data_IF_671015860810
#
_entry.id   IF_671015860810
#
_cell.length_a   1.000
_cell.length_b   1.000
_cell.length_c   1.000
_cell.angle_alpha   90.00
_cell.angle_beta   90.00
_cell.angle_gamma   90.00
#
_symmetry.space_group_name_H-M   'P 1'
#
loop_
_entity.id
_entity.type
_entity.pdbx_description
1 polymer ?
#
# COMPACT_ATOMS: atom_id res chain seq x y z
N UNK A 1 30.50 -2.86 -11.81
CA UNK A 1 29.05 -1.84 -12.01
C UNK A 1 29.08 -1.08 -11.09
N UNK A 2 28.40 -0.08 -10.70
CA UNK A 2 28.17 0.86 -9.93
C UNK A 2 27.76 0.64 -8.67
N UNK A 3 28.02 0.89 -7.36
CA UNK A 3 27.57 0.30 -6.18
C UNK A 3 25.83 0.73 -6.19
N UNK A 4 26.06 2.33 -6.37
CA UNK A 4 24.36 2.77 -6.30
C UNK A 4 23.45 2.16 -7.29
N UNK A 5 23.70 1.84 -8.41
CA UNK A 5 23.10 0.79 -9.55
C UNK A 5 22.50 -0.33 -9.00
N UNK A 6 23.19 -1.52 -7.95
CA UNK A 6 23.12 -2.79 -7.68
C UNK A 6 22.35 -2.41 -6.59
N UNK A 7 22.44 -1.43 -5.80
CA UNK A 7 21.50 -1.07 -4.47
C UNK A 7 19.79 -0.48 -5.00
N UNK A 8 20.16 0.41 -5.81
CA UNK A 8 18.90 0.53 -7.10
C UNK A 8 17.86 -0.40 -7.45
N UNK A 9 18.75 -1.24 -7.80
CA UNK A 9 17.97 -2.87 -8.57
C UNK A 9 17.25 -3.55 -7.33
N UNK A 10 18.23 -3.65 -6.51
CA UNK A 10 17.87 -4.47 -5.09
C UNK A 10 16.56 -4.03 -4.42
N UNK A 11 16.55 -2.80 -4.31
CA UNK A 11 15.20 -1.69 -3.71
C UNK A 11 14.61 -2.19 -4.83
N UNK A 12 14.15 -1.79 -5.98
CA UNK A 12 13.12 -2.10 -6.87
C UNK A 12 13.00 -3.85 -7.03
N UNK A 13 13.42 -4.67 -7.19
CA UNK A 13 13.03 -6.39 -6.83
C UNK A 13 12.43 -6.77 -5.73
N UNK A 14 12.48 -5.37 -4.67
CA UNK A 14 12.54 -5.93 -3.06
C UNK A 14 11.00 -5.87 -3.27
N UNK A 15 10.61 -4.01 -4.00
CA UNK A 15 9.64 -3.43 -3.83
C UNK A 15 8.39 -4.32 -5.09
N UNK A 16 8.75 -5.13 -5.69
CA UNK A 16 8.38 -5.80 -6.61
C UNK A 16 7.68 -7.17 -6.32
N UNK A 17 8.99 -7.58 -5.40
CA UNK A 17 8.59 -9.20 -4.91
C UNK A 17 7.90 -8.81 -3.79
N UNK A 18 7.32 -7.96 -2.80
CA UNK A 18 6.59 -7.51 -1.75
C UNK A 18 5.34 -7.53 -2.75
N UNK A 19 4.65 -7.22 -3.81
CA UNK A 19 3.34 -6.72 -4.41
C UNK A 19 3.30 -8.46 -4.50
N UNK A 20 3.96 -9.27 -5.67
CA UNK A 20 3.60 -10.59 -6.36
C UNK A 20 3.91 -11.30 -5.12
N UNK A 21 4.86 -11.63 -3.95
CA UNK A 21 4.30 -12.38 -3.10
C UNK A 21 3.88 -12.31 -1.85
N UNK A 22 2.96 -11.14 -2.23
CA UNK A 22 1.66 -11.04 -1.33
C UNK A 22 0.66 -11.50 -1.74
N UNK A 23 0.40 -11.14 -2.76
CA UNK A 23 -0.76 -11.79 -3.68
C UNK A 23 -1.14 -12.88 -4.04
N UNK A 24 0.31 -13.19 -4.80
CA UNK A 24 0.31 -14.83 -4.75
C UNK A 24 -0.07 -16.06 -3.75
N UNK A 25 -0.09 -15.03 -2.02
CA UNK A 25 0.31 -15.77 -0.92
C UNK A 25 1.51 -16.53 -0.70
N UNK A 26 3.02 -16.43 -1.29
CA UNK A 26 3.68 -16.81 -1.26
C UNK A 26 4.80 -16.10 0.74
N UNK A 27 4.06 -16.28 1.05
CA UNK A 27 4.15 -16.09 2.88
C UNK A 27 5.52 -16.21 3.29
N UNK A 28 6.29 -17.27 3.30
CA UNK A 28 7.89 -17.32 3.35
C UNK A 28 8.26 -16.25 2.62
N UNK A 29 8.52 -16.38 1.19
CA UNK A 29 9.19 -15.26 0.73
C UNK A 29 8.47 -14.11 1.10
N UNK A 30 7.36 -13.54 1.01
CA UNK A 30 6.94 -12.17 1.94
C UNK A 30 7.40 -11.95 3.72
N UNK A 31 7.76 -12.65 4.03
CA UNK A 31 8.28 -12.52 5.10
C UNK A 31 9.55 -11.57 5.11
N UNK A 32 10.39 -12.07 3.62
CA UNK A 32 11.82 -11.55 3.89
C UNK A 32 11.69 -10.13 3.10
N UNK A 33 10.96 -9.32 2.98
CA UNK A 33 11.31 -7.87 2.57
C UNK A 33 10.97 -7.50 3.33
N UNK A 34 10.77 -7.59 4.57
CA UNK A 34 10.37 -6.73 5.73
C UNK A 34 11.99 -6.79 6.58
N UNK A 35 12.33 -6.01 7.56
CA UNK A 35 12.73 -5.55 8.70
C UNK A 35 12.02 -5.86 9.84
N UNK A 36 12.75 -6.63 10.63
CA UNK A 36 12.19 -7.18 12.24
C UNK A 36 11.12 -5.94 12.49
N UNK A 37 11.70 -4.98 12.95
CA UNK A 37 10.70 -4.13 13.42
C UNK A 37 10.01 -3.16 11.92
N UNK A 38 9.79 -3.66 11.18
CA UNK A 38 8.84 -3.11 9.51
C UNK A 38 7.25 -2.79 10.04
N UNK A 39 7.06 -1.34 9.28
CA UNK A 39 5.39 -1.24 10.01
C UNK A 39 4.96 -0.89 8.48
N UNK A 40 3.75 -1.32 8.63
CA UNK A 40 3.00 -1.65 7.63
C UNK A 40 1.59 -0.66 7.63
N UNK A 41 1.36 0.52 6.85
CA UNK A 41 -0.45 1.07 6.88
C UNK A 41 -0.67 0.87 5.76
N UNK A 42 -2.12 0.72 5.76
CA UNK A 42 -3.47 0.49 4.89
C UNK A 42 -4.76 1.38 5.18
N UNK A 43 -5.38 1.48 4.61
CA UNK A 43 -6.92 2.02 4.82
C UNK A 43 -7.10 1.22 6.25
N UNK A 44 -7.24 -0.08 6.89
CA UNK A 44 -7.43 -0.81 7.39
C UNK A 44 -6.92 -1.21 8.09
N UNK A 45 -5.43 -0.81 8.22
CA UNK A 45 -4.41 -1.24 9.07
C UNK A 45 -3.05 -0.48 9.47
N UNK A 46 -2.56 -0.29 10.73
CA UNK A 46 -1.64 0.28 10.75
C UNK A 46 -0.73 -0.59 12.31
N UNK A 47 0.18 -0.89 11.75
CA UNK A 47 0.99 -1.79 12.83
C UNK A 47 1.95 -2.38 12.15
N UNK A 48 3.08 -3.16 12.84
CA UNK A 48 3.93 -4.26 12.75
C UNK A 48 3.61 -5.39 11.33
N UNK A 49 4.72 -5.22 10.45
CA UNK A 49 4.61 -5.93 9.40
C UNK A 49 4.24 -7.20 9.71
N UNK A 50 4.88 -8.20 10.69
CA UNK A 50 4.29 -9.53 11.13
C UNK A 50 2.77 -9.53 11.49
N UNK A 51 2.25 -9.06 12.13
CA UNK A 51 0.77 -8.64 12.32
C UNK A 51 -0.16 -8.29 10.91
N UNK A 52 0.65 -7.42 9.93
CA UNK A 52 0.10 -7.68 8.73
C UNK A 52 -0.27 -8.88 8.19
N UNK A 53 0.98 -9.45 8.10
CA UNK A 53 1.00 -10.88 7.41
C UNK A 53 0.30 -11.73 8.00
N UNK A 54 0.18 -11.79 9.25
CA UNK A 54 -0.66 -12.52 9.76
C UNK A 54 -2.10 -12.66 9.65
N UNK A 55 -2.63 -11.35 9.33
CA UNK A 55 -3.82 -10.67 9.19
C UNK A 55 -4.37 -10.75 7.62
N UNK A 56 -3.09 -10.97 6.79
CA UNK A 56 -3.56 -11.09 5.35
C UNK A 56 -3.42 -12.74 5.07
N UNK A 57 -2.89 -13.42 5.42
CA UNK A 57 -3.37 -14.60 5.45
C UNK A 57 -4.27 -15.39 5.93
N UNK A 58 -4.96 -14.52 7.01
CA UNK A 58 -6.11 -15.09 7.47
C UNK A 58 -7.38 -14.79 6.23
N UNK A 59 -7.06 -13.19 6.31
CA UNK A 59 -8.05 -12.79 5.15
C UNK A 59 -7.77 -13.80 4.05
N UNK A 60 -6.78 -14.08 3.23
CA UNK A 60 -6.53 -15.00 2.11
C UNK A 60 -7.25 -16.32 2.22
N UNK A 61 -7.15 -17.11 3.49
CA UNK A 61 -7.53 -18.30 3.41
C UNK A 61 -9.15 -18.12 4.07
N UNK A 62 -9.80 -17.02 4.23
CA UNK A 62 -10.69 -16.58 3.75
C UNK A 62 -11.95 -16.31 2.03
N UNK A 63 -10.94 -15.66 1.40
CA UNK A 63 -11.11 -15.92 0.11
C UNK A 63 -10.69 -14.35 -0.23
N UNK A 64 -10.51 -13.43 0.71
CA UNK A 64 -9.89 -12.12 0.24
C UNK A 64 -8.97 -12.08 -0.72
N UNK A 65 -9.10 -11.31 -1.62
CA UNK A 65 -7.97 -10.76 -2.78
C UNK A 65 -7.81 -9.90 -2.97
N UNK A 66 -6.73 -9.07 -3.18
CA UNK A 66 -6.12 -7.82 -3.14
C UNK A 66 -4.96 -7.72 -3.70
N UNK A 67 -5.19 -7.17 -5.30
CA UNK A 67 -4.14 -7.32 -6.24
C UNK A 67 -3.69 -5.83 -6.48
N UNK A 68 -2.23 -5.70 -6.54
CA UNK A 68 -1.39 -4.89 -7.03
C UNK A 68 -0.94 -4.70 -8.09
N UNK A 69 -1.08 -3.69 -8.86
CA UNK A 69 -0.48 -3.45 -9.93
C UNK A 69 0.73 -2.38 -9.88
N UNK A 70 1.96 -2.67 -9.80
CA UNK A 70 2.34 -1.83 -10.21
C UNK A 70 3.31 -1.39 -10.94
N UNK A 71 3.74 0.46 -10.99
CA UNK A 71 4.21 1.14 -12.27
C UNK A 71 5.40 1.98 -12.01
N UNK A 72 5.59 2.86 -12.56
CA UNK A 72 6.99 3.77 -12.32
C UNK A 72 7.35 3.65 -11.07
N UNK A 73 8.11 3.64 -10.82
CA UNK A 73 9.41 4.06 -9.46
C UNK A 73 10.64 5.23 -9.72
N UNK A 74 10.56 6.02 -8.70
CA UNK A 74 11.70 6.44 -8.20
C UNK A 74 11.96 6.37 -6.62
N UNK A 75 13.60 6.33 -6.65
CA UNK A 75 14.38 6.09 -5.68
C UNK A 75 15.35 7.57 -5.39
N UNK A 76 15.08 7.43 -3.76
CA UNK A 76 15.95 8.41 -3.24
C UNK A 76 16.64 7.65 -2.74
N UNK A 77 18.63 7.41 -2.69
CA UNK A 77 19.18 6.71 -2.22
C UNK A 77 20.46 7.69 -1.16
N UNK A 78 20.60 7.22 -0.24
CA UNK A 78 21.61 7.84 0.52
C UNK A 78 22.41 7.32 1.50
N UNK A 79 23.55 6.29 1.14
CA UNK A 79 24.22 5.51 1.68
C UNK A 79 23.18 4.04 1.94
N UNK A 80 23.13 3.58 3.51
CA UNK A 80 22.32 2.69 3.66
C UNK A 80 20.89 2.47 3.19
N UNK A 81 20.30 4.12 3.27
CA UNK A 81 19.28 4.44 3.65
C UNK A 81 18.54 4.79 2.19
N UNK A 82 17.30 4.83 2.16
CA UNK A 82 16.39 4.70 0.61
C UNK A 82 15.45 5.26 0.74
N UNK A 83 14.70 5.89 -0.06
CA UNK A 83 13.01 6.13 -0.24
C UNK A 83 12.88 5.40 -1.29
N UNK A 84 12.01 4.96 -1.61
CA UNK A 84 10.98 4.59 -2.61
C UNK A 84 9.88 4.96 -2.76
N UNK A 85 9.70 5.36 -4.06
CA UNK A 85 8.23 5.66 -4.37
C UNK A 85 7.47 5.36 -5.88
N UNK A 86 7.02 4.12 -5.77
CA UNK A 86 6.03 3.08 -6.58
C UNK A 86 4.83 3.30 -7.20
N UNK A 87 4.69 3.82 -8.15
CA UNK A 87 2.97 4.12 -8.36
C UNK A 87 2.09 2.66 -8.30
N UNK A 88 1.17 2.51 -7.69
CA UNK A 88 0.55 1.51 -7.69
C UNK A 88 -0.79 1.53 -7.76
N UNK A 89 -1.63 0.34 -8.32
CA UNK A 89 -3.26 0.04 -8.20
C UNK A 89 -3.84 -0.66 -7.10
N UNK A 90 -4.76 -0.62 -6.27
CA UNK A 90 -5.01 -1.89 -5.71
C UNK A 90 -6.02 -1.66 -6.15
N UNK A 91 -6.56 -3.26 -6.25
CA UNK A 91 -8.11 -4.03 -7.40
C UNK A 91 -8.25 -4.69 -5.74
N UNK A 92 -9.26 -4.73 -5.91
CA UNK A 92 -10.76 -5.73 -4.84
C UNK A 92 -11.97 -5.93 -5.30
N UNK A 93 -12.44 -7.15 -5.27
CA UNK A 93 -13.83 -7.28 -5.50
C UNK A 93 -14.71 -7.66 -4.43
N UNK A 94 -15.62 -7.28 -4.08
CA UNK A 94 -16.55 -7.37 -3.22
C UNK A 94 -17.98 -7.53 -3.76
N UNK A 95 -18.75 -7.47 -2.96
CA UNK A 95 -20.64 -7.28 -3.18
C UNK A 95 -20.85 -6.04 -2.47
N UNK A 96 -21.11 -5.10 -3.19
CA UNK A 96 -21.65 -3.85 -2.57
C UNK A 96 -23.29 -3.66 -2.82
N UNK A 97 -23.91 -3.60 -2.15
CA UNK A 97 -25.22 -3.96 -2.45
C UNK A 97 -26.18 -4.98 -3.27
N UNK A 98 -25.70 -6.16 -2.96
CA UNK A 98 -25.86 -7.34 -3.49
C UNK A 98 -25.25 -6.66 -5.02
N UNK A 99 -24.65 -6.32 -5.46
CA UNK A 99 -23.88 -6.05 -6.94
C UNK A 99 -22.41 -6.41 -6.84
N UNK A 100 -22.00 -7.40 -7.50
CA UNK A 100 -20.73 -7.36 -7.67
C UNK A 100 -19.96 -6.77 -8.11
N UNK A 101 -19.11 -5.96 -7.52
CA UNK A 101 -18.05 -4.91 -7.72
C UNK A 101 -16.63 -5.07 -8.08
N UNK A 102 -15.36 -4.18 -8.78
CA UNK A 102 -14.08 -4.06 -8.27
C UNK A 102 -14.40 -2.69 -8.21
N UNK A 103 -13.36 -2.72 -6.90
CA UNK A 103 -12.59 -1.29 -6.74
C UNK A 103 -11.35 -1.20 -7.19
N UNK A 104 -10.93 -0.27 -7.30
CA UNK A 104 -10.07 -0.12 -8.11
C UNK A 104 -9.17 1.68 -7.78
N UNK A 105 -8.58 1.23 -6.67
CA UNK A 105 -7.76 2.51 -6.31
C UNK A 105 -6.00 2.79 -6.46
N UNK A 106 -5.83 3.96 -7.11
CA UNK A 106 -4.95 3.83 -7.25
C UNK A 106 -3.80 5.17 -6.87
N UNK A 107 -3.00 4.99 -6.50
CA UNK A 107 -1.53 6.06 -5.18
C UNK A 107 -0.13 5.23 -5.75
N UNK A 108 0.35 5.54 -4.74
CA UNK A 108 1.67 4.97 -4.66
C UNK A 108 1.99 4.73 -3.33
N UNK A 109 3.27 3.49 -3.39
CA UNK A 109 3.75 3.33 -1.41
C UNK A 109 4.62 4.17 -1.58
N UNK A 110 5.10 4.63 -0.57
CA UNK A 110 6.27 5.70 -0.21
C UNK A 110 6.96 4.88 0.87
N UNK A 111 7.95 4.39 0.33
CA UNK A 111 8.31 2.88 1.28
C UNK A 111 9.73 3.73 1.64
N UNK A 112 10.20 3.38 3.07
CA UNK A 112 11.34 3.64 4.19
C UNK A 112 12.31 2.55 4.05
N UNK A 113 13.52 2.46 3.13
CA UNK A 113 14.37 1.07 3.15
C UNK A 113 15.73 1.66 3.83
N UNK A 114 15.64 0.79 4.66
CA UNK A 114 17.50 0.21 4.72
C UNK A 114 17.88 -1.14 4.26
N UNK A 115 19.78 -0.84 4.38
CA UNK A 115 20.71 -1.79 4.15
C UNK A 115 21.23 -2.39 5.44
N UNK A 116 20.80 -3.58 5.72
CA UNK A 116 21.57 -4.05 6.92
C UNK A 116 22.50 -5.19 6.77
N UNK A 117 23.55 -5.69 7.17
CA UNK A 117 24.04 -6.56 6.33
C UNK A 117 24.29 -7.12 5.13
N UNK A 118 24.45 -6.02 4.08
CA UNK A 118 24.29 -6.17 3.09
C UNK A 118 22.98 -6.62 2.38
N UNK A 119 21.97 -6.05 2.84
CA UNK A 119 20.72 -6.97 3.15
C UNK A 119 19.53 -5.67 3.01
N UNK A 120 18.99 -5.23 1.55
CA UNK A 120 17.75 -4.33 1.84
C UNK A 120 16.47 -4.60 2.51
N UNK A 121 15.89 -4.03 3.28
CA UNK A 121 14.85 -4.44 3.90
C UNK A 121 13.49 -3.31 3.84
N UNK A 122 12.47 -3.45 3.73
CA UNK A 122 11.04 -2.41 4.27
C UNK A 122 11.32 -1.99 5.97
N UNK A 123 11.27 -0.88 6.23
CA UNK A 123 11.10 -0.33 7.41
C UNK A 123 9.64 0.26 7.61
N UNK A 124 9.67 0.79 6.80
CA UNK A 124 8.30 1.11 6.74
C UNK A 124 7.76 1.12 5.42
N UNK A 125 6.66 1.01 4.73
CA UNK A 125 5.11 1.17 4.00
C UNK A 125 4.27 2.12 4.39
N UNK A 126 4.09 3.73 3.69
CA UNK A 126 3.24 4.37 3.86
C UNK A 126 2.31 4.60 2.37
N UNK A 127 1.09 4.00 2.11
CA UNK A 127 0.90 4.28 1.07
C UNK A 127 0.24 5.78 0.85
N UNK A 128 0.38 6.68 -0.34
CA UNK A 128 -0.30 7.89 -0.43
C UNK A 128 -1.50 7.47 -1.55
N UNK A 129 -2.69 7.50 -1.08
CA UNK A 129 -4.08 7.16 -2.03
C UNK A 129 -3.70 8.53 -3.10
N UNK A 130 -4.92 8.42 -4.09
CA UNK A 130 -4.88 9.86 -5.17
C UNK A 130 -6.06 9.52 -5.73
N UNK A 131 -6.44 8.77 -6.27
CA UNK A 131 -8.25 8.40 -6.67
C UNK A 131 -8.23 7.17 -6.34
N UNK A 132 -9.56 6.75 -6.62
CA UNK A 132 -10.68 5.79 -7.02
C UNK A 132 -11.81 5.38 -7.63
N UNK A 133 -11.97 4.44 -7.71
CA UNK A 133 -13.49 3.93 -8.76
C UNK A 133 -14.12 3.27 -8.37
N UNK A 134 -15.17 2.79 -8.44
CA UNK A 134 -15.90 1.21 -8.77
C UNK A 134 -16.99 0.90 -9.49
N UNK A 135 -16.50 -0.17 -10.04
CA UNK A 135 -17.43 -0.22 -11.36
C UNK A 135 -18.45 -1.85 -11.11
N UNK A 136 -19.31 -1.66 -11.30
CA UNK A 136 -19.99 -3.22 -11.72
C UNK A 136 -19.41 -4.29 -12.31
N UNK A 137 -19.28 -5.56 -11.89
CA UNK A 137 -18.50 -6.79 -12.80
C UNK A 137 -19.30 -7.26 -13.85
N UNK A 138 -20.50 -7.06 -13.66
CA UNK A 138 -21.47 -7.17 -14.85
C UNK A 138 -21.69 -5.64 -15.39
N UNK A 139 -21.30 -5.56 -16.73
CA UNK A 139 -21.54 -4.50 -17.26
C UNK A 139 -23.28 -3.81 -17.56
N UNK A 140 -24.35 -5.03 -17.25
CA UNK A 140 -25.72 -4.44 -17.43
C UNK A 140 -26.35 -4.04 -16.26
N UNK A 141 -25.22 -4.10 -15.01
CA UNK A 141 -26.06 -4.03 -13.70
C UNK A 141 -25.90 -2.63 -13.07
N UNK A 142 -26.81 -2.10 -12.39
CA UNK A 142 -26.91 -0.81 -11.64
C UNK A 142 -26.39 -0.84 -10.64
N UNK A 143 -25.32 -0.16 -9.80
CA UNK A 143 -25.11 -0.04 -8.86
C UNK A 143 -25.53 1.41 -8.15
N UNK A 144 -26.12 1.68 -7.05
CA UNK A 144 -26.64 2.67 -6.46
C UNK A 144 -25.87 3.03 -5.18
N UNK A 145 -24.90 4.10 -5.29
CA UNK A 145 -24.58 4.13 -3.96
C UNK A 145 -25.17 5.05 -3.00
N UNK A 146 -24.85 5.32 -1.92
CA UNK A 146 -24.87 6.17 -0.70
C UNK A 146 -24.36 7.55 -0.92
N UNK A 147 -24.55 8.56 -1.40
CA UNK A 147 -24.03 10.03 -1.68
C UNK A 147 -23.21 11.18 -1.00
N UNK A 148 -24.27 10.46 0.63
CA UNK A 148 -23.90 11.14 1.59
C UNK A 148 -23.10 10.48 2.34
N UNK A 149 -22.81 9.54 2.71
CA UNK A 149 -21.84 8.30 2.98
C UNK A 149 -20.99 8.21 2.03
N UNK A 150 -20.51 8.58 0.78
CA UNK A 150 -19.33 8.34 0.12
C UNK A 150 -18.67 10.04 0.17
N UNK A 151 -19.43 10.93 0.40
CA UNK A 151 -19.02 12.66 0.33
C UNK A 151 -18.38 12.41 1.96
N UNK A 152 -18.40 11.73 2.92
CA UNK A 152 -17.87 11.26 4.14
C UNK A 152 -16.44 10.99 4.10
N UNK A 153 -16.05 10.46 3.08
CA UNK A 153 -14.75 9.37 2.76
C UNK A 153 -14.16 10.03 2.24
N UNK A 154 -12.49 10.55 2.03
CA UNK A 154 -11.40 11.01 1.58
C UNK A 154 -11.44 10.50 0.03
N UNK A 155 -11.22 11.48 -0.43
CA UNK A 155 -11.44 11.88 -2.01
C UNK A 155 -10.45 10.41 -2.46
N UNK A 156 -9.16 10.05 -1.91
CA UNK A 156 -7.99 9.55 -2.87
C UNK A 156 -8.49 8.24 -2.93
N UNK A 157 -9.25 7.45 -1.94
CA UNK A 157 -9.93 6.16 -1.65
C UNK A 157 -11.45 6.01 -1.14
N UNK A 158 -11.93 7.13 -1.25
CA UNK A 158 -13.23 7.13 -1.25
C UNK A 158 -14.51 5.75 -1.29
N UNK A 159 -14.38 4.99 -2.89
CA UNK A 159 -14.79 4.22 -2.70
C UNK A 159 -14.43 2.70 -2.25
N UNK A 160 -13.14 2.83 -2.82
CA UNK A 160 -12.12 1.63 -1.49
C UNK A 160 -12.86 1.46 0.28
N UNK A 161 -12.73 2.89 0.84
CA UNK A 161 -12.88 2.97 2.53
C UNK A 161 -14.52 2.70 2.22
N UNK A 162 -15.57 3.40 1.24
CA UNK A 162 -17.09 2.54 1.25
C UNK A 162 -16.92 1.19 1.34
N UNK A 163 -16.51 0.49 0.24
CA UNK A 163 -16.69 -1.02 0.11
C UNK A 163 -16.12 -1.30 1.30
N UNK A 164 -15.12 -0.99 2.19
CA UNK A 164 -14.44 -1.47 3.29
C UNK A 164 -14.87 -1.42 4.45
N UNK A 165 -15.64 -0.42 4.84
CA UNK A 165 -16.54 0.23 5.29
C UNK A 165 -17.93 -1.04 5.41
N UNK A 166 -18.52 -1.31 4.57
CA UNK A 166 -19.69 -1.95 3.71
C UNK A 166 -19.91 -3.39 4.62
N UNK A 167 -18.45 -3.79 5.03
CA UNK A 167 -17.70 -5.02 5.24
C UNK A 167 -17.03 -4.93 6.17
N UNK A 168 -17.28 -4.27 7.07
CA UNK A 168 -17.36 -3.92 8.69
C UNK A 168 -16.09 -3.19 9.35
N UNK A 169 -14.96 -2.94 8.17
CA UNK A 169 -13.73 -2.62 8.14
C UNK A 169 -13.29 -1.06 9.69
N UNK A 170 -12.71 -0.88 9.88
CA UNK A 170 -12.33 0.54 10.46
C UNK A 170 -11.75 1.18 9.57
N UNK A 171 -12.02 2.43 8.56
CA UNK A 171 -11.25 2.79 7.62
C UNK A 171 -10.71 4.12 8.41
N UNK A 172 -9.14 3.91 8.28
CA UNK A 172 -8.56 5.38 8.56
C UNK A 172 -8.99 6.62 7.80
N UNK A 173 -9.09 7.95 8.23
CA UNK A 173 -9.82 8.91 7.06
C UNK A 173 -8.67 9.99 6.59
N UNK A 174 -7.08 9.67 7.77
CA UNK A 174 -6.56 10.92 7.90
C UNK A 174 -5.42 9.92 6.79
N UNK A 175 -5.44 9.01 5.50
CA UNK A 175 -4.06 8.49 5.13
C UNK A 175 -3.68 9.89 4.11
N UNK A 176 -2.25 9.86 3.71
CA UNK A 176 -2.06 10.67 2.82
C UNK A 176 -2.87 10.50 1.45
N UNK A 177 -2.89 11.80 1.16
CA UNK A 177 -3.75 11.87 -0.43
C UNK A 177 -2.65 12.49 -1.20
N UNK A 178 -3.41 13.13 -2.63
CA UNK A 178 -2.35 13.05 -3.91
C UNK A 178 -1.85 14.59 -3.37
N UNK A 179 -2.23 15.27 -2.18
CA UNK A 179 -2.29 16.59 -1.63
C UNK A 179 -2.59 16.62 -0.34
N UNK A 180 -2.27 17.70 0.45
CA UNK A 180 -2.32 17.96 2.03
C UNK A 180 -1.08 17.22 2.93
N UNK A 181 -1.92 17.97 3.72
CA UNK A 181 -0.35 17.81 5.16
C UNK A 181 -0.19 16.84 5.66
N UNK A 182 -1.11 15.50 4.97
CA UNK A 182 -0.93 14.19 5.84
C UNK A 182 0.34 14.20 4.81
N UNK A 183 0.17 14.55 3.47
CA UNK A 183 1.50 13.93 2.38
C UNK A 183 2.84 14.82 2.84
N UNK A 184 2.36 15.99 3.07
CA UNK A 184 3.89 17.05 3.44
C UNK A 184 4.30 16.61 4.33
N UNK A 185 3.52 15.84 5.81
CA UNK A 185 4.06 15.82 6.69
C UNK A 185 5.07 14.22 6.14
N UNK A 186 4.14 13.30 5.36
CA UNK A 186 5.14 12.45 5.18
C UNK A 186 6.58 12.16 4.67
N UNK A 187 6.14 13.41 3.87
CA UNK A 187 7.45 13.99 2.63
C UNK A 187 8.76 14.65 3.61
N UNK A 188 8.69 15.21 4.62
CA UNK A 188 9.19 15.49 5.87
C UNK A 188 9.56 14.29 6.63
N UNK A 189 9.05 13.55 7.13
CA UNK A 189 9.69 12.36 7.42
C UNK A 189 10.55 11.79 6.40
N UNK A 190 10.22 11.40 5.54
CA UNK A 190 11.15 10.77 4.49
C UNK A 190 12.73 11.30 3.92
N UNK A 191 12.85 12.71 4.22
CA UNK A 191 13.38 13.80 4.65
C UNK A 191 14.72 13.62 5.63
N UNK A 192 13.77 13.38 6.53
CA UNK A 192 14.38 13.33 8.01
C UNK A 192 14.67 11.90 8.26
N UNK A 193 14.24 10.72 7.14
CA UNK A 193 14.84 9.51 7.00
C UNK A 193 16.40 9.17 6.17
N UNK A 194 16.13 9.93 5.07
CA UNK A 194 17.39 10.12 4.18
C UNK A 194 19.12 10.52 5.11
N UNK A 195 18.33 11.75 5.81
CA UNK A 195 19.58 12.27 6.84
C UNK A 195 19.66 11.63 8.18
N UNK A 196 19.17 10.23 7.98
CA UNK A 196 19.84 9.90 9.45
C UNK A 196 19.23 10.13 10.67
N UNK A 197 17.29 10.47 10.67
CA UNK A 197 17.40 11.53 11.80
C UNK A 197 16.15 10.94 12.41
N UNK A 198 15.50 10.22 11.85
CA UNK A 198 14.54 9.27 12.16
C UNK A 198 15.09 8.00 12.27
N UNK A 199 14.54 6.54 13.69
CA UNK A 199 14.91 5.89 13.81
C UNK A 199 13.78 5.03 13.29
#
# INVERSE_FOLDING_TARGET
MDPQLLDRLAIRDLVENWAVWRDAGDWERFATVWHEEGWMSATWFQGPAREFMRVSQEGFARGVRILHFLGGTSIDLSGERAIAQTKMTISQRALVHDVLCDVVCTGRFYDCLEKRKDQWGIVRRQPIYEKDRIDPVDPAASLRLDQRALAALPEGYRHLAYMQELIGYKVKRDMPGLIGPEVEKLYGEGRDWLAGKAK
#
